data_IF_669422154543
#
_entry.id   IF_669422154543
#
_cell.length_a   1.000
_cell.length_b   1.000
_cell.length_c   1.000
_cell.angle_alpha   90.00
_cell.angle_beta   90.00
_cell.angle_gamma   90.00
#
_symmetry.space_group_name_H-M   'P 1'
#
loop_
_entity.id
_entity.type
_entity.pdbx_description
1 polymer ?
#
# COMPACT_ATOMS: atom_id res chain seq x y z
N UNK A 1 -0.24 3.21 -15.85
CA UNK A 1 -0.08 3.38 -14.44
C UNK A 1 0.56 4.64 -13.53
N UNK A 2 -0.56 4.58 -12.38
CA UNK A 2 -0.47 5.64 -11.21
C UNK A 2 1.09 6.10 -11.14
N UNK A 3 1.46 7.64 -11.06
CA UNK A 3 2.28 7.88 -10.92
C UNK A 3 3.07 7.36 -8.97
N UNK A 4 2.15 6.79 -8.49
CA UNK A 4 2.82 6.02 -7.26
C UNK A 4 3.20 4.94 -7.09
N UNK A 5 2.55 4.24 -8.32
CA UNK A 5 3.15 2.98 -8.23
C UNK A 5 4.54 3.28 -9.18
N UNK A 6 5.07 4.03 -10.17
CA UNK A 6 6.25 3.80 -10.59
C UNK A 6 7.31 4.34 -9.93
N UNK A 7 6.75 5.44 -9.04
CA UNK A 7 7.75 6.07 -7.51
C UNK A 7 8.31 4.74 -6.90
N UNK A 8 7.27 3.92 -6.21
CA UNK A 8 7.40 3.15 -5.47
C UNK A 8 8.38 1.88 -6.29
N UNK A 9 8.02 1.20 -7.24
CA UNK A 9 8.72 1.07 -7.71
C UNK A 9 10.20 1.30 -8.39
N UNK A 10 10.53 2.71 -8.29
CA UNK A 10 11.88 3.35 -8.34
C UNK A 10 12.50 3.15 -7.39
N UNK A 11 11.84 3.55 -5.76
CA UNK A 11 11.94 3.14 -4.71
C UNK A 11 12.61 1.39 -4.51
N UNK A 12 12.56 0.91 -4.68
CA UNK A 12 12.22 -0.65 -4.55
C UNK A 12 13.62 -1.13 -5.68
N UNK A 13 14.18 -0.04 -6.38
CA UNK A 13 14.97 -0.40 -6.97
C UNK A 13 16.57 -0.37 -6.10
N UNK A 14 16.32 0.75 -5.39
CA UNK A 14 17.40 1.74 -4.84
C UNK A 14 17.32 1.07 -2.80
N UNK A 15 16.30 0.41 -2.25
CA UNK A 15 15.62 -0.19 -1.01
C UNK A 15 15.00 -1.24 -1.59
N UNK A 16 15.56 -2.81 -1.09
CA UNK A 16 14.60 -3.76 -1.38
C UNK A 16 13.19 -3.43 -0.45
N UNK A 17 12.44 -4.26 -0.64
CA UNK A 17 11.17 -3.60 0.51
C UNK A 17 10.29 -2.60 -0.03
N UNK A 18 9.19 -2.21 -1.52
CA UNK A 18 8.20 -1.39 -1.30
C UNK A 18 6.78 -1.71 -1.56
N UNK A 19 5.79 -1.11 -1.17
CA UNK A 19 4.81 -1.42 -1.34
C UNK A 19 3.66 -0.13 -1.47
N UNK A 20 2.95 -0.19 -2.82
CA UNK A 20 1.66 1.06 -2.42
C UNK A 20 0.43 0.54 -1.86
N UNK A 21 0.22 1.43 -1.29
CA UNK A 21 -1.51 1.39 -0.82
C UNK A 21 -2.71 2.33 -1.15
N UNK A 22 -3.39 1.51 -1.44
CA UNK A 22 -3.89 2.41 -1.84
C UNK A 22 -5.52 2.37 -1.03
N UNK A 23 -5.78 3.42 -0.11
CA UNK A 23 -6.21 3.83 1.45
C UNK A 23 -7.96 4.39 0.88
N UNK A 24 -8.92 4.24 1.32
CA UNK A 24 -10.42 4.62 0.47
C UNK A 24 -10.80 5.01 1.91
N UNK A 25 -12.04 5.74 2.13
CA UNK A 25 -12.12 6.62 3.11
C UNK A 25 -13.29 6.84 2.70
N UNK A 26 -14.50 6.98 3.72
CA UNK A 26 -15.60 7.56 3.54
C UNK A 26 -16.01 9.30 3.34
N UNK A 27 -16.31 9.53 2.14
CA UNK A 27 -16.03 11.02 1.70
C UNK A 27 -16.89 12.09 2.76
N UNK A 28 -17.92 11.91 3.38
CA UNK A 28 -18.47 12.58 4.57
C UNK A 28 -17.66 12.65 6.07
N UNK A 29 -17.61 11.80 6.61
CA UNK A 29 -17.00 11.54 7.99
C UNK A 29 -15.41 10.76 7.96
N UNK A 30 -14.74 10.99 6.74
CA UNK A 30 -13.38 10.29 6.70
C UNK A 30 -13.20 9.19 7.50
N UNK A 31 -14.04 8.46 7.77
CA UNK A 31 -13.76 6.99 8.57
C UNK A 31 -13.15 5.95 7.62
N UNK A 32 -11.72 5.03 7.68
CA UNK A 32 -11.30 4.17 6.97
C UNK A 32 -12.43 3.19 6.40
N UNK A 33 -12.55 3.32 5.04
CA UNK A 33 -13.31 1.95 4.44
C UNK A 33 -12.60 0.88 4.35
N UNK A 34 -11.09 0.81 4.05
CA UNK A 34 -10.30 -0.33 3.89
C UNK A 34 -8.92 0.21 2.80
N UNK A 35 -7.91 -0.48 3.03
CA UNK A 35 -6.77 -0.38 2.72
C UNK A 35 -6.73 -1.68 1.39
N UNK A 36 -5.64 -1.47 0.17
CA UNK A 36 -5.50 -2.13 -0.47
C UNK A 36 -3.98 -2.33 -1.09
N UNK A 37 -3.37 -3.40 -1.53
CA UNK A 37 -2.04 -3.15 -1.88
C UNK A 37 -2.37 -3.09 -3.44
N UNK A 38 -1.60 -2.26 -3.82
CA UNK A 38 -1.50 -2.06 -5.57
C UNK A 38 -0.36 -2.26 -6.15
N UNK A 39 0.37 -2.66 -5.53
CA UNK A 39 1.93 -2.78 -5.98
C UNK A 39 2.94 -3.55 -4.94
N UNK A 40 3.70 -4.01 -5.13
CA UNK A 40 4.55 -4.71 -3.96
C UNK A 40 5.62 -5.07 -4.73
N UNK A 41 6.72 -4.69 -4.26
CA UNK A 41 8.26 -4.97 -4.47
C UNK A 41 9.62 -5.62 -3.38
N UNK A 42 9.19 -6.43 -3.26
CA UNK A 42 10.06 -7.75 -2.32
C UNK A 42 9.00 -8.29 -1.32
N UNK A 43 9.78 -8.88 0.09
CA UNK A 43 8.42 -9.53 0.82
C UNK A 43 7.88 -8.25 1.56
N UNK A 44 6.50 -8.00 2.20
CA UNK A 44 5.96 -7.79 3.24
C UNK A 44 5.43 -8.15 4.53
N UNK A 45 5.94 -8.28 5.35
CA UNK A 45 6.11 -8.99 6.70
C UNK A 45 4.51 -9.29 6.80
N UNK A 46 4.45 -10.45 7.88
CA UNK A 46 3.23 -10.96 7.67
C UNK A 46 1.72 -10.55 8.30
N UNK A 47 2.51 -9.56 9.56
CA UNK A 47 2.06 -8.77 10.57
C UNK A 47 1.34 -7.29 10.26
N UNK A 48 2.56 -6.80 8.60
CA UNK A 48 2.22 -5.64 8.13
C UNK A 48 0.87 -6.02 7.03
N UNK A 49 0.68 -7.04 6.26
CA UNK A 49 0.11 -7.68 5.48
C UNK A 49 -1.41 -8.12 6.52
N UNK A 50 -1.36 -8.48 7.36
CA UNK A 50 -2.74 -8.71 8.30
C UNK A 50 -2.97 -7.27 8.93
N UNK A 51 -2.17 -6.13 9.23
CA UNK A 51 -2.88 -5.41 9.94
C UNK A 51 -3.66 -4.31 8.64
N UNK A 52 -3.33 -4.83 7.62
CA UNK A 52 -4.31 -3.80 6.55
C UNK A 52 -5.72 -4.71 6.27
N UNK A 53 -5.50 -6.04 6.36
CA UNK A 53 -6.79 -6.56 6.66
C UNK A 53 -7.80 -6.80 7.72
N UNK A 54 -7.43 -5.99 8.95
CA UNK A 54 -7.92 -5.88 9.94
C UNK A 54 -8.75 -4.50 9.67
N UNK A 55 -10.13 -4.15 9.57
CA UNK A 55 -10.86 -3.37 9.85
C UNK A 55 -11.77 -3.70 10.39
#
# INVERSE_FOLDING_TARGET
MSGAVKQAENLAKRMPGAAVLKVMAEDGTGELEGVTIRGQWGEIPDDVAASLQGG
#
